data_IF_346434827400
#
_entry.id   IF_346434827400
#
_cell.length_a   1.000
_cell.length_b   1.000
_cell.length_c   1.000
_cell.angle_alpha   90.00
_cell.angle_beta   90.00
_cell.angle_gamma   90.00
#
_symmetry.space_group_name_H-M   'P 1'
#
loop_
_entity.id
_entity.type
_entity.pdbx_description
1 polymer ?
#
# COMPACT_ATOMS: atom_id res chain seq x y z
N UNK A 1 -19.11 2.37 -3.98
CA UNK A 1 -17.41 3.04 -4.09
C UNK A 1 -17.70 4.38 -4.75
N UNK A 2 -17.25 5.62 -4.20
CA UNK A 2 -16.86 6.23 -4.96
C UNK A 2 -15.30 6.83 -4.73
N UNK A 3 -14.89 7.34 -5.81
CA UNK A 3 -13.28 7.73 -5.55
C UNK A 3 -13.32 9.58 -6.01
N UNK A 4 -11.84 9.64 -5.82
CA UNK A 4 -12.14 11.08 -5.51
C UNK A 4 -10.39 11.42 -5.53
N UNK A 5 -9.33 10.57 -5.57
CA UNK A 5 -7.87 11.17 -5.54
C UNK A 5 -7.17 9.67 -6.06
N UNK A 6 -6.07 9.40 -6.68
CA UNK A 6 -5.15 8.34 -6.72
C UNK A 6 -3.97 8.14 -5.82
N UNK A 7 -4.33 8.58 -4.78
CA UNK A 7 -3.78 8.70 -3.39
C UNK A 7 -4.37 7.48 -2.53
N UNK A 8 -3.61 6.56 -1.62
CA UNK A 8 -3.79 5.18 -1.23
C UNK A 8 -5.33 5.05 -0.21
N UNK A 9 -5.64 6.27 0.16
CA UNK A 9 -7.03 6.92 0.66
C UNK A 9 -7.72 7.16 -0.11
N UNK A 10 -7.82 7.66 -1.54
CA UNK A 10 -8.50 8.14 -2.35
C UNK A 10 -9.74 7.36 -2.68
N UNK A 11 -10.53 6.62 -2.25
CA UNK A 11 -11.68 6.05 -2.51
C UNK A 11 -12.42 5.46 -1.34
N UNK A 12 -13.70 5.14 -0.87
CA UNK A 12 -14.56 4.72 -0.14
C UNK A 12 -14.01 3.65 0.26
N UNK A 13 -13.44 2.31 -0.54
CA UNK A 13 -13.07 1.74 0.79
C UNK A 13 -12.04 1.28 1.14
N UNK A 14 -10.61 2.26 0.80
CA UNK A 14 -10.09 2.64 2.07
C UNK A 14 -9.84 3.27 3.08
N UNK A 15 -11.25 4.18 3.27
CA UNK A 15 -12.22 5.25 3.89
C UNK A 15 -12.19 4.25 4.71
N UNK A 16 -12.98 3.30 4.32
CA UNK A 16 -14.01 2.42 5.79
C UNK A 16 -12.91 1.75 6.16
N UNK A 17 -11.94 1.23 5.27
CA UNK A 17 -10.85 0.75 6.26
C UNK A 17 -9.86 1.26 7.34
N UNK A 18 -9.91 2.67 7.04
CA UNK A 18 -9.36 3.58 8.06
C UNK A 18 -9.92 3.81 9.21
N UNK A 19 -11.55 3.64 9.05
CA UNK A 19 -12.23 3.64 10.09
C UNK A 19 -12.92 2.41 11.19
N UNK A 20 -12.07 1.40 9.85
CA UNK A 20 -12.01 0.10 10.79
C UNK A 20 -11.01 -0.30 11.83
N UNK A 21 -9.99 0.40 11.38
CA UNK A 21 -8.97 0.48 12.59
C UNK A 21 -8.81 1.41 13.14
N UNK A 22 -9.57 2.34 13.13
CA UNK A 22 -9.85 3.37 14.63
C UNK A 22 -10.49 2.93 15.61
N UNK A 23 -11.81 2.11 15.19
CA UNK A 23 -12.81 1.58 15.65
C UNK A 23 -12.22 0.07 16.97
N UNK A 24 -10.86 -0.56 16.16
CA UNK A 24 -10.35 -1.67 16.96
C UNK A 24 -9.58 -1.21 17.70
N UNK A 25 -8.89 -2.18 18.46
CA UNK A 25 -8.16 -1.91 19.75
C UNK A 25 -6.48 -1.92 19.19
N UNK A 26 -5.75 -1.20 19.47
CA UNK A 26 -4.39 -1.11 19.37
C UNK A 26 -3.88 -1.89 18.93
N UNK A 27 -4.04 -3.39 19.61
CA UNK A 27 -3.58 -4.53 19.40
C UNK A 27 -4.11 -5.77 18.44
N UNK A 28 -5.18 -4.74 18.13
CA UNK A 28 -5.77 -6.05 16.36
C UNK A 28 -5.61 -4.80 15.38
N UNK A 29 -5.21 -3.81 15.10
CA UNK A 29 -4.36 -3.24 14.05
C UNK A 29 -3.53 -4.02 13.11
N UNK A 30 -2.63 -4.50 13.74
CA UNK A 30 -1.75 -5.09 13.09
C UNK A 30 -2.14 -6.16 11.95
N UNK A 31 -3.07 -7.20 13.10
CA UNK A 31 -3.63 -7.83 12.75
C UNK A 31 -4.91 -7.89 11.02
N UNK A 32 -5.12 -7.07 11.37
CA UNK A 32 -6.50 -6.22 10.43
C UNK A 32 -5.28 -5.99 9.14
N UNK A 33 -4.59 -5.40 9.41
CA UNK A 33 -3.74 -4.96 8.35
C UNK A 33 -3.27 -5.85 7.85
N UNK A 34 -1.89 -7.37 8.34
CA UNK A 34 -1.90 -8.37 8.20
C UNK A 34 -2.86 -9.16 7.10
N UNK A 35 -4.05 -9.71 7.70
CA UNK A 35 -5.20 -10.11 7.21
C UNK A 35 -5.27 -9.59 5.78
N UNK A 36 -5.43 -8.05 5.32
CA UNK A 36 -5.70 -7.63 4.00
C UNK A 36 -4.57 -8.09 3.26
N UNK A 37 -3.29 -8.13 3.62
CA UNK A 37 -2.33 -8.15 2.87
C UNK A 37 -2.38 -9.42 2.54
N UNK A 38 -2.35 -10.52 3.05
CA UNK A 38 -2.49 -11.48 3.01
C UNK A 38 -3.52 -12.59 2.23
N UNK A 39 -4.62 -11.69 2.17
CA UNK A 39 -5.84 -12.12 1.48
C UNK A 39 -5.34 -11.95 0.11
N UNK A 40 -4.94 -10.24 0.01
CA UNK A 40 -4.76 -9.83 -1.26
C UNK A 40 -3.68 -10.62 -2.42
N UNK A 41 -2.50 -11.36 -1.70
CA UNK A 41 -1.61 -12.16 -2.14
C UNK A 41 -2.24 -13.50 -2.49
N UNK A 42 -3.27 -14.27 -1.70
CA UNK A 42 -3.70 -15.81 -2.10
C UNK A 42 -4.72 -15.63 -2.62
N UNK A 43 -5.24 -14.29 -3.12
CA UNK A 43 -6.60 -14.34 -4.50
C UNK A 43 -6.13 -14.70 -5.14
N UNK A 44 -7.09 -15.92 -5.32
CA UNK A 44 -6.82 -16.65 -6.74
C UNK A 44 -8.33 -15.82 -7.67
N UNK A 45 -8.07 -14.75 -8.53
CA UNK A 45 -8.78 -14.29 -9.40
C UNK A 45 -8.96 -12.83 -9.06
N UNK A 46 -10.17 -12.13 -9.39
CA UNK A 46 -10.79 -10.36 -8.80
C UNK A 46 -10.37 -10.28 -7.55
N UNK A 47 -9.62 -9.11 -7.50
CA UNK A 47 -8.97 -8.58 -5.98
C UNK A 47 -10.97 -7.76 -5.84
N UNK A 48 -11.06 -7.82 -4.52
CA UNK A 48 -12.14 -7.29 -3.69
C UNK A 48 -11.37 -6.52 -2.96
N UNK A 49 -10.11 -6.64 -2.23
CA UNK A 49 -9.78 -5.57 -1.10
C UNK A 49 -8.34 -5.30 -1.69
N UNK A 50 -8.34 -4.47 -2.38
CA UNK A 50 -7.15 -4.23 -3.29
C UNK A 50 -7.13 -2.73 -3.14
N UNK A 51 -7.74 -1.90 -2.51
CA UNK A 51 -7.66 -0.65 -2.02
C UNK A 51 -7.08 -0.87 -0.64
N UNK A 52 -7.44 -1.28 0.03
CA UNK A 52 -8.17 -1.68 1.57
C UNK A 52 -6.38 -2.27 1.54
N UNK A 53 -5.77 -3.04 0.51
CA UNK A 53 -4.12 -3.64 0.72
C UNK A 53 -3.24 -2.42 0.02
N UNK A 54 -3.79 -1.42 -0.59
CA UNK A 54 -2.77 0.06 -1.23
C UNK A 54 -2.91 0.99 0.19
N UNK A 55 -3.74 0.88 1.28
CA UNK A 55 -4.07 1.87 2.12
C UNK A 55 -3.06 1.22 3.29
N UNK A 56 -3.31 -0.29 3.28
CA UNK A 56 -2.09 -1.39 4.70
C UNK A 56 -0.92 -0.72 4.01
N UNK A 57 -0.44 -1.08 3.16
CA UNK A 57 0.62 -0.84 2.19
C UNK A 57 1.41 0.61 2.62
N UNK A 58 0.54 1.53 2.61
CA UNK A 58 0.95 2.91 2.93
C UNK A 58 1.04 3.08 3.73
N UNK A 59 0.29 2.45 5.13
CA UNK A 59 0.89 2.77 6.74
C UNK A 59 2.11 2.22 7.02
N UNK A 60 2.28 1.30 6.42
CA UNK A 60 3.38 0.71 6.92
C UNK A 60 4.66 1.08 6.13
N UNK A 61 4.92 1.72 4.74
CA UNK A 61 5.70 2.66 4.22
C UNK A 61 5.78 3.79 4.88
N UNK A 62 4.61 4.39 5.89
CA UNK A 62 4.66 5.38 6.21
C UNK A 62 5.64 5.69 7.66
N UNK A 63 6.24 4.09 8.30
CA UNK A 63 6.79 3.95 9.17
C UNK A 63 8.17 3.33 9.00
N UNK A 64 8.34 3.43 8.08
CA UNK A 64 9.56 3.30 6.93
C UNK A 64 11.01 4.58 6.65
N UNK A 65 11.93 4.49 7.06
CA UNK A 65 12.84 5.57 6.30
C UNK A 65 12.37 6.17 4.41
N UNK A 66 12.40 7.23 4.26
CA UNK A 66 12.09 7.72 3.36
C UNK A 66 10.20 7.56 3.09
N UNK A 67 9.48 6.89 3.97
CA UNK A 67 8.00 6.85 4.26
C UNK A 67 7.28 8.63 3.99
N UNK A 68 6.57 8.31 3.71
CA UNK A 68 5.79 9.70 3.71
C UNK A 68 4.48 9.64 4.51
N UNK A 69 4.27 10.71 6.07
CA UNK A 69 3.24 10.34 6.70
C UNK A 69 2.30 10.35 5.79
N UNK A 70 0.94 9.70 6.67
CA UNK A 70 -0.29 9.46 6.03
C UNK A 70 -1.00 10.85 6.51
N UNK A 71 -1.50 12.02 5.20
CA UNK A 71 -1.73 13.30 5.71
C UNK A 71 -3.00 13.46 4.53
N UNK A 72 -3.87 12.84 5.56
CA UNK A 72 -5.17 13.16 4.44
C UNK A 72 -6.25 13.10 6.18
N UNK A 73 -7.66 13.08 5.59
CA UNK A 73 -8.70 13.17 6.55
C UNK A 73 -9.64 12.17 6.06
N UNK A 74 -9.17 11.09 5.05
CA UNK A 74 -9.78 9.86 5.22
C UNK A 74 -8.80 8.71 5.17
N UNK A 75 -7.26 9.04 6.00
CA UNK A 75 -6.65 8.04 6.83
C UNK A 75 -7.29 7.90 8.37
N UNK A 76 -6.64 6.88 8.67
CA UNK A 76 -6.77 6.50 10.04
C UNK A 76 -6.43 7.44 11.12
N UNK A 77 -7.84 8.20 12.01
CA UNK A 77 -7.12 9.15 12.94
C UNK A 77 -6.52 8.66 14.22
N UNK A 78 -6.59 7.22 14.33
CA UNK A 78 -5.52 6.78 15.45
C UNK A 78 -4.03 6.27 15.42
N UNK A 79 -3.10 6.63 16.07
CA UNK A 79 -2.24 6.09 15.96
C UNK A 79 -1.79 4.92 15.60
N UNK A 80 -1.13 4.25 14.24
CA UNK A 80 -0.90 2.77 14.33
C UNK A 80 0.28 2.14 15.01
N UNK A 81 0.06 0.98 15.44
CA UNK A 81 0.80 0.11 16.21
C UNK A 81 2.68 0.06 15.50
N UNK A 82 3.50 -0.46 16.06
CA UNK A 82 4.79 -0.20 15.46
C UNK A 82 4.76 -1.69 14.68
N UNK A 83 5.19 -1.54 13.41
CA UNK A 83 4.91 -2.94 12.95
C UNK A 83 6.24 -3.30 12.68
N UNK A 84 5.68 -4.80 12.21
CA UNK A 84 7.53 -5.90 12.65
C UNK A 84 7.48 -5.74 10.71
N UNK A 85 8.98 -5.97 10.71
CA UNK A 85 9.63 -5.54 9.40
C UNK A 85 9.30 -6.70 8.51
N UNK A 86 8.81 -8.21 8.99
CA UNK A 86 8.02 -8.94 7.83
C UNK A 86 6.84 -8.21 6.87
N UNK A 87 6.02 -7.50 7.98
CA UNK A 87 4.82 -6.76 6.91
C UNK A 87 5.40 -6.03 5.60
N UNK A 88 6.84 -5.36 5.85
CA UNK A 88 7.19 -4.69 4.53
C UNK A 88 7.28 -6.12 3.33
N UNK A 89 8.04 -6.80 3.34
CA UNK A 89 8.01 -8.38 2.35
C UNK A 89 6.38 -8.01 2.07
N UNK A 90 5.41 -8.46 2.89
CA UNK A 90 4.03 -8.68 2.73
C UNK A 90 3.63 -7.47 1.61
N UNK A 91 3.33 -6.30 2.27
CA UNK A 91 2.95 -5.38 1.65
C UNK A 91 3.50 -5.03 0.06
N UNK A 92 5.23 -5.16 0.17
CA UNK A 92 5.62 -5.06 -1.59
C UNK A 92 4.42 -6.76 -2.30
N UNK A 93 4.67 -7.58 -1.69
CA UNK A 93 3.90 -8.44 -2.43
C UNK A 93 2.35 -8.28 -2.75
N UNK A 94 2.18 -7.91 -2.15
CA UNK A 94 0.50 -7.14 -2.17
C UNK A 94 0.13 -6.52 -3.41
N UNK A 95 1.45 -5.13 -3.27
CA UNK A 95 1.49 -4.34 -4.47
C UNK A 95 1.55 -4.92 -5.33
N UNK A 96 2.45 -5.66 -5.92
CA UNK A 96 3.11 -6.25 -6.83
C UNK A 96 1.64 -6.93 -7.61
N UNK A 97 1.26 -7.70 -6.82
CA UNK A 97 -0.15 -8.41 -7.13
C UNK A 97 -1.44 -7.97 -7.30
N UNK A 98 -1.24 -6.57 -7.28
CA UNK A 98 -2.33 -5.22 -7.33
C UNK A 98 -1.83 -5.36 -9.14
N UNK A 99 -0.60 -4.78 -9.25
CA UNK A 99 0.02 -4.30 -10.38
C UNK A 99 0.05 -4.86 -11.26
N UNK A 100 0.05 -6.10 -10.97
CA UNK A 100 -0.25 -7.31 -12.23
C UNK A 100 -1.41 -7.56 -12.23
N UNK A 101 -2.45 -7.30 -12.00
CA UNK A 101 -3.85 -7.30 -12.19
C UNK A 101 -4.13 -6.57 -13.55
N UNK A 102 -4.38 -6.97 -14.42
CA UNK A 102 -4.85 -6.28 -15.03
C UNK A 102 -7.12 -5.90 -15.36
N UNK A 103 -7.03 -6.61 -14.39
CA UNK A 103 -8.39 -6.35 -14.51
C UNK A 103 -8.94 -5.78 -12.83
N UNK A 104 -7.78 -5.08 -12.45
CA UNK A 104 -7.70 -5.03 -10.74
C UNK A 104 -8.41 -4.07 -10.16
N UNK A 105 -8.31 -3.56 -8.82
CA UNK A 105 -9.33 -2.03 -8.03
C UNK A 105 -9.18 -1.54 -8.92
N UNK A 106 -7.62 -1.35 -9.53
CA UNK A 106 -7.66 0.40 -10.28
C UNK A 106 -8.91 0.20 -11.60
N UNK A 107 -9.49 -0.68 -12.01
CA UNK A 107 -10.70 -0.67 -13.10
C UNK A 107 -11.65 0.22 -12.41
N UNK A 108 -11.66 0.06 -11.62
CA UNK A 108 -12.96 0.65 -10.92
C UNK A 108 -13.04 1.88 -9.63
N UNK A 109 -11.57 2.02 -9.42
CA UNK A 109 -11.02 3.01 -8.60
C UNK A 109 -10.59 4.53 -9.59
N UNK A 110 -9.96 4.07 -10.17
CA UNK A 110 -8.83 5.21 -11.17
C UNK A 110 -9.66 5.34 -12.57
N UNK A 111 -9.65 6.89 -12.98
CA UNK A 111 -10.07 6.64 -14.44
C UNK A 111 -9.30 6.85 -15.42
N UNK A 112 -9.22 6.00 -16.49
CA UNK A 112 -8.59 5.59 -17.48
C UNK A 112 -7.42 6.96 -17.94
N UNK A 113 -7.40 7.93 -17.73
CA UNK A 113 -6.59 8.94 -17.61
C UNK A 113 -5.71 9.66 -16.77
N UNK A 114 -5.88 8.62 -15.42
CA UNK A 114 -4.96 8.76 -14.33
C UNK A 114 -4.46 7.56 -13.78
N UNK A 115 -4.58 6.36 -14.49
CA UNK A 115 -3.77 5.02 -13.97
C UNK A 115 -2.63 5.27 -14.53
N UNK A 116 -1.58 6.10 -14.99
CA UNK A 116 -0.03 6.28 -15.02
C UNK A 116 0.53 6.79 -13.24
N UNK A 117 -0.35 7.44 -13.42
CA UNK A 117 -0.18 8.06 -12.04
C UNK A 117 -0.30 7.88 -10.58
N UNK A 118 -1.59 6.80 -11.32
CA UNK A 118 -1.67 5.43 -9.72
C UNK A 118 -0.41 4.59 -9.67
N UNK A 119 -0.18 3.95 -10.95
CA UNK A 119 0.66 3.02 -10.82
C UNK A 119 1.86 3.68 -10.66
N UNK A 120 1.93 4.42 -10.43
CA UNK A 120 3.82 5.24 -10.62
C UNK A 120 3.66 6.16 -8.53
N UNK A 121 2.31 5.95 -8.16
CA UNK A 121 1.97 6.02 -6.91
C UNK A 121 2.50 4.78 -6.18
N UNK A 122 1.59 3.49 -6.91
CA UNK A 122 2.18 2.40 -5.89
C UNK A 122 3.31 1.77 -5.70
N UNK A 123 4.32 2.20 -7.43
CA UNK A 123 6.08 2.03 -7.32
C UNK A 123 6.67 2.65 -6.51
N UNK A 124 6.29 4.07 -6.03
CA UNK A 124 7.05 4.75 -5.36
C UNK A 124 6.67 3.65 -3.23
N UNK A 125 5.63 3.12 -3.37
CA UNK A 125 5.44 2.56 -1.71
C UNK A 125 6.19 1.48 -2.30
N UNK A 126 6.35 0.85 -3.16
CA UNK A 126 7.02 -0.19 -3.47
C UNK A 126 8.60 -0.09 -2.96
N UNK A 127 9.39 0.75 -3.27
CA UNK A 127 10.52 1.33 -3.16
C UNK A 127 10.77 1.80 -2.04
N UNK A 128 9.98 2.50 -1.13
CA UNK A 128 9.90 2.35 0.24
C UNK A 128 10.05 1.39 0.93
N UNK A 129 9.00 0.55 0.56
CA UNK A 129 8.95 -1.09 1.44
C UNK A 129 9.76 -1.96 1.60
N UNK A 130 10.55 -2.08 -0.34
CA UNK A 130 11.71 -2.88 -0.40
C UNK A 130 12.26 -2.04 -1.00
N UNK A 131 13.76 -1.53 -0.78
CA UNK A 131 14.25 -0.16 -1.35
C UNK A 131 15.29 -1.60 -1.94
N UNK A 132 15.34 -0.78 -3.18
CA UNK A 132 16.75 -1.41 -4.19
C UNK A 132 18.33 -1.82 -3.21
N UNK A 133 18.80 -2.77 -3.43
CA UNK A 133 20.34 -2.80 -3.21
C UNK A 133 20.89 -1.79 -3.99
N UNK A 134 21.95 -0.88 -2.98
CA UNK A 134 22.44 -0.11 -3.24
C UNK A 134 23.14 0.10 -4.36
N UNK A 135 23.00 0.63 -5.71
CA UNK A 135 23.26 0.94 -7.08
C UNK A 135 25.58 0.62 -6.23
N UNK A 136 26.30 -0.23 -6.07
CA UNK A 136 27.44 -0.14 -6.08
C UNK A 136 28.09 0.68 -7.42
N UNK A 137 28.53 1.49 -7.56
CA UNK A 137 29.29 1.98 -8.70
C UNK A 137 30.09 1.56 -8.87
N UNK A 138 30.51 -0.01 -9.15
CA UNK A 138 32.04 -0.03 -9.37
C UNK A 138 32.69 0.68 -9.98
N UNK A 139 33.32 1.67 -9.30
CA UNK A 139 34.27 2.73 -9.67
C UNK A 139 35.68 1.59 -10.67
N UNK A 140 35.32 2.48 -11.83
CA UNK A 140 36.47 2.37 -13.02
C UNK A 140 37.57 2.31 -12.30
N UNK A 141 38.65 1.51 -11.38
CA UNK A 141 40.05 1.39 -11.80
C UNK A 141 40.57 1.57 -12.96
N UNK A 142 41.20 2.33 -13.52
CA UNK A 142 41.60 2.51 -15.20
C UNK A 142 43.05 3.08 -14.17
N UNK A 143 44.18 1.65 -14.75
CA UNK A 143 45.63 2.33 -14.43
C UNK A 143 45.84 2.68 -15.74
#
# INVERSE_FOLDING_TARGET
MGTWDTGPFGNDTAADFACDLDDANPGEREALIRGVLTRTIDATGWLTEGEEAVAAAALIAAQCPGGNPIDTPYGPEEPMPAFPDDLRTLADEALARIISDEAGPASNWVDPGDWKQWRANLNRLRAVLAPPPPSIALFNVEQ
#
